data_IF_844470720845
#
_entry.id   IF_844470720845
#
_cell.length_a   1.000
_cell.length_b   1.000
_cell.length_c   1.000
_cell.angle_alpha   90.00
_cell.angle_beta   90.00
_cell.angle_gamma   90.00
#
_symmetry.space_group_name_H-M   'P 1'
#
loop_
_entity.id
_entity.type
_entity.pdbx_description
1 polymer ?
#
# COMPACT_ATOMS: atom_id res chain seq x y z
N UNK A 1 31.62 8.60 17.29
CA UNK A 1 30.39 9.74 16.68
C UNK A 1 29.84 8.29 15.77
N UNK A 2 28.84 7.40 16.47
CA UNK A 2 28.05 7.10 16.09
C UNK A 2 27.36 7.13 14.06
N UNK A 3 28.14 7.46 13.59
CA UNK A 3 27.43 7.42 11.96
C UNK A 3 25.15 7.20 11.75
N UNK A 4 24.83 7.84 12.40
CA UNK A 4 23.03 7.26 11.96
C UNK A 4 23.34 7.27 10.24
N UNK A 5 22.68 6.52 10.14
CA UNK A 5 23.05 5.41 8.49
C UNK A 5 22.12 6.59 7.85
N UNK A 6 22.46 7.14 6.83
CA UNK A 6 22.59 8.28 6.04
C UNK A 6 20.88 8.25 5.87
N UNK A 7 19.95 8.82 5.83
CA UNK A 7 18.58 8.09 5.93
C UNK A 7 18.53 8.23 4.46
N UNK A 8 18.24 6.52 3.62
CA UNK A 8 18.24 6.29 2.59
C UNK A 8 16.49 7.36 2.08
N UNK A 9 16.69 8.04 1.62
CA UNK A 9 15.80 8.78 0.62
C UNK A 9 14.78 7.22 0.21
N UNK A 10 13.39 7.30 1.09
CA UNK A 10 12.99 6.19 -0.19
C UNK A 10 12.36 6.54 -0.92
N UNK A 11 12.66 5.66 -2.22
CA UNK A 11 12.14 5.79 -3.29
C UNK A 11 10.64 5.79 -3.60
N UNK A 12 9.93 6.50 -4.35
CA UNK A 12 8.42 6.09 -4.65
C UNK A 12 7.86 4.32 -4.82
N UNK A 13 9.14 3.84 -5.54
CA UNK A 13 8.82 2.43 -5.35
C UNK A 13 9.01 1.87 -4.37
N UNK A 14 9.95 2.06 -3.24
CA UNK A 14 10.25 1.64 -2.13
C UNK A 14 9.00 1.76 -1.35
N UNK A 15 8.21 2.95 -1.32
CA UNK A 15 7.01 3.81 -0.26
C UNK A 15 6.23 2.85 -0.74
N UNK A 16 5.54 2.21 -2.13
CA UNK A 16 4.48 1.52 -2.52
C UNK A 16 4.87 0.36 -2.40
N UNK A 17 6.53 -0.58 -1.84
CA UNK A 17 6.34 -1.69 -1.54
C UNK A 17 6.01 -2.21 0.00
N UNK A 18 6.47 -1.43 0.98
CA UNK A 18 6.29 -0.88 1.87
C UNK A 18 4.55 -0.37 2.67
N UNK A 19 4.07 -0.35 1.72
CA UNK A 19 2.55 0.28 1.57
C UNK A 19 1.95 -1.23 1.47
N UNK A 20 1.83 -1.92 0.50
CA UNK A 20 2.12 -2.88 -0.28
C UNK A 20 1.94 -4.03 1.11
N UNK A 21 2.84 -4.36 0.87
CA UNK A 21 2.82 -5.55 2.11
C UNK A 21 2.16 -5.12 3.21
N UNK A 22 2.09 -3.89 4.07
CA UNK A 22 1.81 -3.20 5.25
C UNK A 22 -0.06 -3.83 4.98
N UNK A 23 -0.53 -3.07 3.84
CA UNK A 23 -1.86 -3.28 3.40
C UNK A 23 -2.33 -4.98 3.18
N UNK A 24 -1.39 -5.65 3.25
CA UNK A 24 -1.48 -6.82 2.53
C UNK A 24 -1.81 -8.01 3.57
N UNK A 25 -0.80 -7.77 4.79
CA UNK A 25 -0.72 -8.26 6.18
C UNK A 25 -2.10 -8.14 7.36
N UNK A 26 -2.62 -6.58 6.89
CA UNK A 26 -3.92 -5.93 7.63
C UNK A 26 -4.91 -6.77 6.96
N UNK A 27 -4.79 -6.80 5.55
CA UNK A 27 -6.18 -7.38 4.99
C UNK A 27 -6.03 -9.30 5.81
N UNK A 28 -5.23 -9.77 5.67
CA UNK A 28 -4.92 -11.68 6.29
C UNK A 28 -5.44 -11.29 7.75
N UNK A 29 -5.22 -9.92 8.24
CA UNK A 29 -5.77 -10.04 9.85
C UNK A 29 -6.70 -9.51 10.22
N UNK A 30 -7.69 -9.27 9.23
CA UNK A 30 -8.73 -8.48 9.65
C UNK A 30 -10.31 -9.48 9.02
N UNK A 31 -11.24 -10.26 9.93
CA UNK A 31 -12.34 -11.25 9.45
C UNK A 31 -13.14 -10.38 8.82
N UNK A 32 -13.24 -8.90 8.44
CA UNK A 32 -14.32 -8.37 7.70
C UNK A 32 -13.18 -7.18 7.01
N UNK A 33 -13.76 -7.12 5.92
CA UNK A 33 -12.83 -5.99 4.63
C UNK A 33 -13.01 -4.57 5.55
N UNK A 34 -12.18 -4.08 5.50
CA UNK A 34 -11.50 -2.92 6.45
C UNK A 34 -12.02 -1.95 4.78
N UNK A 35 -13.27 -1.10 5.16
CA UNK A 35 -13.56 0.23 4.65
C UNK A 35 -12.30 1.26 4.35
N UNK A 36 -11.48 1.92 3.28
CA UNK A 36 -10.81 2.82 3.19
C UNK A 36 -11.53 3.78 2.78
N UNK A 37 -12.28 4.05 2.27
CA UNK A 37 -13.59 5.14 2.37
C UNK A 37 -14.87 4.81 1.36
N UNK A 38 -15.67 5.70 1.63
CA UNK A 38 -16.87 5.90 0.75
C UNK A 38 -16.83 6.26 -0.65
N UNK A 39 -16.82 5.95 -1.40
CA UNK A 39 -17.34 6.79 -2.67
C UNK A 39 -18.28 7.06 -3.01
N UNK A 40 -18.73 8.25 -4.07
CA UNK A 40 -19.74 8.79 -3.96
C UNK A 40 -20.62 7.92 -5.30
N UNK A 41 -20.50 6.67 -5.93
CA UNK A 41 -20.99 6.12 -6.64
C UNK A 41 -21.37 4.69 -6.02
N UNK A 42 -21.48 5.05 -4.21
CA UNK A 42 -21.82 4.18 -3.39
C UNK A 42 -20.99 2.95 -3.29
N UNK A 43 -20.16 2.49 -3.90
CA UNK A 43 -18.83 1.92 -3.58
C UNK A 43 -17.95 2.08 -2.51
N UNK A 44 -17.51 1.25 -1.36
CA UNK A 44 -16.84 1.15 -0.56
C UNK A 44 -15.19 0.70 -1.00
N UNK A 45 -14.58 1.20 -1.20
CA UNK A 45 -13.29 1.30 -1.19
C UNK A 45 -12.81 0.36 -0.13
N UNK A 46 -12.49 -0.91 0.20
CA UNK A 46 -11.76 -1.51 0.30
C UNK A 46 -10.08 -1.60 0.57
N UNK A 47 -9.33 -2.21 1.98
CA UNK A 47 -7.98 -2.19 1.82
C UNK A 47 -7.79 -2.91 0.57
N UNK A 48 -8.26 -4.51 0.15
CA UNK A 48 -8.21 -5.19 -0.53
C UNK A 48 -7.85 -4.37 -2.16
N UNK A 49 -8.72 -3.31 -2.11
CA UNK A 49 -8.72 -2.68 -3.73
C UNK A 49 -7.43 -1.70 -3.56
N UNK A 50 -7.30 -1.09 -2.45
CA UNK A 50 -5.92 -0.38 -2.47
C UNK A 50 -4.49 -1.54 -2.59
N UNK A 51 -4.47 -2.45 -2.41
CA UNK A 51 -3.55 -3.81 -2.68
C UNK A 51 -3.59 -3.74 -3.95
N UNK A 52 -4.76 -3.89 -4.54
CA UNK A 52 -4.82 -4.50 -6.37
C UNK A 52 -4.48 -3.13 -7.09
N UNK A 53 -4.56 -1.71 -6.49
CA UNK A 53 -4.22 -0.67 -6.92
C UNK A 53 -3.00 -0.09 -7.08
N UNK A 54 -2.14 -0.69 -6.07
CA UNK A 54 -0.44 -0.72 -5.54
C UNK A 54 0.17 -1.79 -6.56
N UNK A 55 -0.80 -2.89 -6.64
CA UNK A 55 0.14 -3.85 -7.74
C UNK A 55 0.28 -3.57 -8.94
N UNK A 56 -1.28 -3.12 -9.62
CA UNK A 56 -1.70 -2.45 -10.75
C UNK A 56 -0.34 -1.26 -11.26
N UNK A 57 -0.21 0.05 -10.31
CA UNK A 57 0.84 0.99 -10.32
C UNK A 57 2.40 0.37 -10.17
N UNK A 58 2.90 -0.81 -9.52
CA UNK A 58 4.19 -1.12 -9.51
C UNK A 58 4.33 -2.34 -10.27
N UNK A 59 3.26 -2.88 -11.24
CA UNK A 59 3.53 -3.50 -12.77
C UNK A 59 3.53 -2.34 -14.14
N UNK A 60 3.14 -1.15 -13.60
CA UNK A 60 3.33 -0.04 -14.73
C UNK A 60 4.51 0.65 -14.41
N UNK A 61 5.24 0.64 -13.07
CA UNK A 61 6.63 1.50 -13.08
C UNK A 61 7.69 0.03 -13.06
N UNK A 62 7.53 -1.38 -13.56
CA UNK A 62 8.34 -2.01 -13.99
C UNK A 62 8.70 -2.18 -15.43
N UNK A 63 7.55 -1.08 -16.21
CA UNK A 63 7.67 -1.81 -17.67
C UNK A 63 8.37 -0.26 -18.24
#
# INVERSE_FOLDING_TARGET
MNLIPNKAHLTALDILLELRGWLADNVQMQAEPAIVAHLPSGYQLTQSDCVEAIDALLHQLRH
#
